data_IF_281899170339
#
_entry.id   IF_281899170339
#
_cell.length_a   1.000
_cell.length_b   1.000
_cell.length_c   1.000
_cell.angle_alpha   90.00
_cell.angle_beta   90.00
_cell.angle_gamma   90.00
#
_symmetry.space_group_name_H-M   'P 1'
#
loop_
_entity.id
_entity.type
_entity.pdbx_description
1 polymer ?
#
# COMPACT_ATOMS: atom_id res chain seq x y z
N UNK A 1 -31.54 40.17 19.29
CA UNK A 1 -30.31 40.54 18.31
C UNK A 1 -30.13 39.32 16.83
N UNK A 2 -29.89 40.21 15.82
CA UNK A 2 -29.91 39.27 14.76
C UNK A 2 -28.78 38.42 14.56
N UNK A 3 -28.98 37.41 14.19
CA UNK A 3 -28.39 36.26 13.81
C UNK A 3 -26.82 36.63 13.53
N UNK A 4 -26.45 37.78 12.31
CA UNK A 4 -25.58 38.29 12.25
C UNK A 4 -24.73 38.83 13.03
N UNK A 5 -25.25 39.37 14.01
CA UNK A 5 -24.49 40.09 14.85
C UNK A 5 -24.15 39.25 16.22
N UNK A 6 -24.73 38.23 15.92
CA UNK A 6 -24.93 37.55 17.51
C UNK A 6 -23.82 36.49 16.93
N UNK A 7 -23.51 36.01 15.93
CA UNK A 7 -22.80 35.39 14.63
C UNK A 7 -21.12 35.95 14.97
N UNK A 8 -20.81 37.01 14.36
CA UNK A 8 -19.99 38.06 14.79
C UNK A 8 -19.38 38.66 15.78
N UNK A 9 -20.45 38.34 16.69
CA UNK A 9 -20.08 38.84 18.54
C UNK A 9 -19.55 37.19 19.05
N UNK A 10 -19.89 36.28 18.56
CA UNK A 10 -19.85 35.03 19.53
C UNK A 10 -18.69 34.24 18.10
N UNK A 11 -18.49 34.35 17.41
CA UNK A 11 -17.13 33.29 16.66
C UNK A 11 -16.43 34.28 16.15
N UNK A 12 -14.95 33.90 15.90
CA UNK A 12 -13.82 34.19 15.31
C UNK A 12 -13.42 33.79 14.18
N UNK A 13 -13.03 34.38 12.68
CA UNK A 13 -12.59 34.10 11.85
C UNK A 13 -11.28 32.86 12.16
N UNK A 14 -10.70 32.83 13.13
CA UNK A 14 -9.66 31.43 13.89
C UNK A 14 -10.58 30.87 14.86
N UNK A 15 -11.74 30.79 15.13
CA UNK A 15 -12.39 29.86 15.33
C UNK A 15 -13.04 28.59 14.80
N UNK A 16 -13.71 29.31 13.51
CA UNK A 16 -14.38 28.72 12.26
C UNK A 16 -12.75 28.13 11.18
N UNK A 17 -11.89 28.80 11.22
CA UNK A 17 -10.86 28.07 10.71
C UNK A 17 -10.38 26.72 10.86
N UNK A 18 -9.45 26.99 12.33
CA UNK A 18 -9.64 25.69 13.34
C UNK A 18 -10.77 24.17 13.16
N UNK A 19 -12.52 25.04 13.16
CA UNK A 19 -13.53 23.74 13.30
C UNK A 19 -13.59 23.40 11.71
N UNK A 20 -13.20 24.13 11.09
CA UNK A 20 -13.21 23.51 9.17
C UNK A 20 -12.06 22.99 8.92
N UNK A 21 -10.83 22.78 9.57
CA UNK A 21 -9.83 22.04 9.70
C UNK A 21 -8.53 22.87 8.56
N UNK A 22 -8.66 23.96 8.48
CA UNK A 22 -7.92 24.79 7.99
C UNK A 22 -6.37 24.65 8.60
N UNK A 23 -5.16 24.34 7.90
CA UNK A 23 -3.71 23.46 8.47
C UNK A 23 -3.58 25.03 8.47
N UNK A 24 -3.54 25.83 9.96
CA UNK A 24 -3.18 27.09 10.65
C UNK A 24 -0.86 27.45 10.28
N UNK A 25 -0.62 27.73 10.25
CA UNK A 25 0.65 28.30 11.17
C UNK A 25 0.59 28.85 12.11
N UNK A 26 1.79 28.93 13.16
CA UNK A 26 2.08 29.72 14.32
C UNK A 26 1.88 30.74 14.18
N UNK A 27 1.77 31.76 12.96
CA UNK A 27 1.40 33.42 12.64
C UNK A 27 0.07 32.94 12.25
N UNK A 28 -0.90 32.13 12.43
CA UNK A 28 -2.06 32.41 12.08
C UNK A 28 -2.07 32.60 10.52
N UNK A 29 -1.35 31.66 9.60
CA UNK A 29 -1.61 32.18 8.01
C UNK A 29 -1.60 30.85 7.81
N UNK A 30 -2.71 30.81 6.20
CA UNK A 30 -3.21 29.65 6.16
C UNK A 30 -3.27 29.45 4.64
N UNK A 31 -2.87 28.44 3.58
CA UNK A 31 -3.09 28.55 2.49
C UNK A 31 -4.62 29.28 2.06
N UNK A 32 -4.26 29.81 0.96
CA UNK A 32 -5.90 30.42 0.73
C UNK A 32 -6.39 29.07 -0.03
N UNK A 33 -7.97 29.22 0.60
CA UNK A 33 -8.45 27.97 0.10
C UNK A 33 -9.17 28.21 -1.14
N UNK A 34 -9.08 29.90 -1.50
CA UNK A 34 -9.87 30.87 -2.65
C UNK A 34 -9.15 31.07 -3.44
N UNK A 35 -8.24 29.85 -3.96
CA UNK A 35 -7.12 30.45 -5.17
C UNK A 35 -6.22 29.22 -4.87
N UNK A 36 -5.62 28.75 -5.37
CA UNK A 36 -4.37 27.72 -6.23
C UNK A 36 -3.17 28.40 -5.20
N UNK A 37 -3.05 27.53 -4.35
CA UNK A 37 -1.69 28.36 -3.16
C UNK A 37 -0.77 27.48 -2.63
N UNK A 38 0.35 27.47 -3.16
CA UNK A 38 1.33 26.94 -2.65
C UNK A 38 2.21 27.33 -1.11
N UNK A 39 1.93 28.78 -1.01
CA UNK A 39 2.58 28.53 -0.06
C UNK A 39 1.36 30.06 1.23
N UNK A 40 1.27 28.94 2.08
CA UNK A 40 0.42 30.34 3.15
C UNK A 40 0.28 31.36 3.19
N UNK A 41 -0.31 32.01 2.21
CA UNK A 41 -0.82 33.31 1.62
C UNK A 41 -2.24 34.13 2.29
N UNK A 42 -3.01 33.36 3.20
CA UNK A 42 -4.25 34.41 3.77
C UNK A 42 -3.89 34.10 4.85
N UNK A 43 -3.98 35.49 5.96
CA UNK A 43 -4.22 35.90 7.33
C UNK A 43 -5.59 35.78 7.84
N UNK A 44 -5.50 34.96 9.11
CA UNK A 44 -6.51 34.70 10.19
C UNK A 44 -6.37 36.21 11.31
N UNK A 45 -7.35 37.32 11.32
CA UNK A 45 -7.59 37.72 12.32
C UNK A 45 -8.64 37.48 13.02
N UNK A 46 -8.73 38.06 13.68
CA UNK A 46 -10.24 37.43 15.17
C UNK A 46 -11.25 37.53 14.37
N UNK A 47 -11.57 38.87 13.64
CA UNK A 47 -12.87 39.12 13.34
C UNK A 47 -12.91 39.42 11.54
N UNK A 48 -11.83 39.16 10.56
CA UNK A 48 -11.56 39.06 9.23
C UNK A 48 -10.53 38.22 8.78
N UNK A 49 -10.94 38.17 7.91
CA UNK A 49 -9.38 37.29 6.68
C UNK A 49 -9.38 38.02 5.64
N UNK A 50 -7.65 37.97 5.52
CA UNK A 50 -6.78 38.20 4.48
C UNK A 50 -6.22 37.73 3.62
N UNK A 51 -6.40 37.36 2.08
CA UNK A 51 -5.66 36.89 1.44
C UNK A 51 -4.53 37.91 0.75
N UNK A 52 -3.30 38.01 0.74
CA UNK A 52 -2.36 38.46 0.05
C UNK A 52 -1.89 38.07 -1.10
N UNK A 53 -2.46 36.83 -1.97
CA UNK A 53 -2.36 36.44 -2.93
C UNK A 53 -3.57 36.72 -4.40
N UNK A 54 -4.86 36.70 -3.29
CA UNK A 54 -5.16 37.00 -4.31
C UNK A 54 -6.54 37.84 -3.86
N UNK A 55 -6.20 38.75 -2.81
CA UNK A 55 -6.93 39.50 -2.45
C UNK A 55 -7.95 39.33 -1.64
N UNK A 56 -8.86 37.88 -1.56
CA UNK A 56 -9.90 37.87 -1.18
C UNK A 56 -9.84 38.11 0.58
N UNK A 57 -11.17 38.62 0.97
CA UNK A 57 -11.35 39.64 2.31
C UNK A 57 -12.41 39.00 2.77
N UNK A 58 -12.66 39.01 4.05
CA UNK A 58 -14.12 39.22 4.43
C UNK A 58 -13.75 38.71 6.09
N UNK A 59 -15.30 38.77 6.62
CA UNK A 59 -15.64 38.13 7.98
C UNK A 59 -15.70 36.32 8.00
N UNK A 60 -15.97 35.89 9.47
CA UNK A 60 -16.17 35.13 9.65
C UNK A 60 -17.48 33.99 8.79
N UNK A 61 -18.61 34.78 8.71
CA UNK A 61 -19.81 34.48 7.73
C UNK A 61 -18.96 34.34 6.05
N UNK A 62 -18.28 35.50 6.08
CA UNK A 62 -17.78 35.60 4.49
C UNK A 62 -16.97 34.61 4.32
N UNK A 63 -16.47 33.95 5.14
CA UNK A 63 -15.15 32.87 4.87
C UNK A 63 -15.76 31.53 4.79
N UNK A 64 -16.97 31.25 5.66
CA UNK A 64 -18.06 30.09 6.00
C UNK A 64 -18.74 30.40 4.84
N UNK A 65 -19.41 31.45 4.01
CA UNK A 65 -19.50 31.05 2.98
C UNK A 65 -19.09 30.55 1.53
N UNK A 66 -17.77 31.13 1.70
CA UNK A 66 -16.80 30.71 0.36
C UNK A 66 -16.70 29.93 0.28
N UNK A 67 -16.19 28.96 1.81
CA UNK A 67 -15.45 27.78 1.83
C UNK A 67 -16.53 26.72 1.82
N UNK A 68 -18.10 26.72 1.86
CA UNK A 68 -19.10 25.90 1.82
C UNK A 68 -19.87 26.30 0.65
N UNK A 69 -19.83 27.10 -0.43
CA UNK A 69 -20.91 27.55 -1.24
C UNK A 69 -21.99 28.12 -0.63
N UNK A 70 -22.07 28.93 0.61
CA UNK A 70 -23.36 28.88 0.87
C UNK A 70 -23.80 30.62 0.78
N UNK A 71 -24.63 30.92 0.93
CA UNK A 71 -25.38 32.73 0.94
C UNK A 71 -24.80 32.69 2.18
N UNK A 72 -24.86 34.14 2.37
CA UNK A 72 -24.49 34.79 3.97
C UNK A 72 -25.60 34.19 5.07
N UNK A 73 -26.73 34.45 4.34
CA UNK A 73 -27.44 33.87 5.99
C UNK A 73 -27.45 32.64 6.14
N UNK A 74 -26.82 31.35 5.01
CA UNK A 74 -27.31 30.30 5.40
C UNK A 74 -25.77 29.65 5.98
N UNK A 75 -24.58 30.87 5.85
CA UNK A 75 -22.96 30.66 6.62
C UNK A 75 -23.40 31.17 8.40
N UNK A 76 -23.88 32.14 8.34
CA UNK A 76 -24.20 33.00 9.73
C UNK A 76 -25.39 31.25 10.63
N UNK A 77 -26.28 30.76 9.23
CA UNK A 77 -26.71 29.61 10.31
C UNK A 77 -25.71 28.63 10.34
N UNK A 78 -24.71 28.39 9.85
CA UNK A 78 -24.18 26.92 10.10
C UNK A 78 -23.53 27.37 11.17
N UNK A 79 -22.17 28.71 11.03
CA UNK A 79 -21.83 28.74 12.41
C UNK A 79 -22.73 28.55 13.14
N UNK A 80 -23.87 29.50 13.61
CA UNK A 80 -24.65 29.45 15.04
C UNK A 80 -25.11 27.88 15.37
N UNK A 81 -25.00 27.02 14.02
CA UNK A 81 -25.25 25.22 14.54
C UNK A 81 -24.14 24.97 14.88
N UNK A 82 -23.08 25.48 14.67
CA UNK A 82 -21.49 24.56 14.67
C UNK A 82 -20.81 25.13 15.67
N UNK A 83 -21.50 26.26 16.57
CA UNK A 83 -20.96 26.68 17.53
C UNK A 83 -21.72 26.86 19.08
N UNK A 84 -23.11 25.69 18.24
CA UNK A 84 -23.95 26.09 19.36
C UNK A 84 -24.95 27.36 20.23
N UNK A 85 -24.69 28.45 19.03
CA UNK A 85 -24.90 29.63 19.60
C UNK A 85 -26.60 29.51 19.32
N UNK A 86 -27.64 29.48 20.53
CA UNK A 86 -29.12 29.64 20.41
C UNK A 86 -29.52 30.73 20.87
N UNK A 87 -30.64 31.07 20.09
CA UNK A 87 -30.77 32.52 20.19
C UNK A 87 -31.84 32.89 22.01
N UNK A 88 -31.36 31.53 22.72
CA UNK A 88 -32.05 31.97 24.22
C UNK A 88 -30.66 31.89 25.54
N UNK A 89 -30.05 31.53 25.37
CA UNK A 89 -28.70 31.47 25.89
C UNK A 89 -27.97 33.19 25.92
N UNK A 90 -27.73 34.01 26.86
CA UNK A 90 -26.54 35.14 26.98
C UNK A 90 -25.45 34.48 26.99
N UNK A 91 -24.00 34.77 26.00
CA UNK A 91 -22.41 34.50 25.85
C UNK A 91 -22.32 34.46 27.20
N UNK A 92 -21.96 33.56 27.73
CA UNK A 92 -21.23 32.91 29.16
C UNK A 92 -19.72 32.26 28.89
N UNK A 93 -18.68 33.26 28.68
CA UNK A 93 -17.68 32.38 28.46
C UNK A 93 -17.22 30.99 27.86
N UNK A 94 -16.40 31.19 26.75
CA UNK A 94 -15.92 29.97 26.42
C UNK A 94 -16.24 28.84 26.50
N UNK A 95 -17.23 28.58 25.36
CA UNK A 95 -18.02 27.42 24.88
C UNK A 95 -15.99 26.51 24.78
N UNK A 96 -16.04 25.73 25.50
CA UNK A 96 -14.37 24.42 25.53
C UNK A 96 -15.33 24.23 24.05
N UNK A 97 -13.71 24.22 23.00
CA UNK A 97 -14.53 24.00 21.76
C UNK A 97 -14.22 21.75 22.32
N UNK A 98 -15.71 21.44 21.28
CA UNK A 98 -15.61 20.18 21.48
C UNK A 98 -14.71 19.70 20.17
N UNK A 99 -13.80 18.62 20.85
CA UNK A 99 -12.63 18.57 20.22
C UNK A 99 -12.87 17.98 18.61
N UNK A 100 -12.34 18.05 17.80
CA UNK A 100 -12.88 18.15 16.48
C UNK A 100 -12.95 16.36 16.51
N UNK A 101 -13.08 15.65 15.33
CA UNK A 101 -12.82 14.49 15.31
C UNK A 101 -11.51 14.44 14.65
N UNK A 102 -10.25 13.74 16.17
CA UNK A 102 -9.64 14.05 15.36
C UNK A 102 -8.96 13.59 14.36
N UNK A 103 -8.38 14.38 13.28
CA UNK A 103 -7.61 13.98 12.17
C UNK A 103 -6.91 12.88 12.42
N UNK A 104 -7.02 11.55 11.62
CA UNK A 104 -6.26 10.51 11.95
C UNK A 104 -4.81 10.86 12.58
N UNK A 105 -3.99 10.46 13.50
CA UNK A 105 -2.93 10.71 14.35
C UNK A 105 -1.54 10.43 13.05
N UNK A 106 -0.56 10.99 12.82
CA UNK A 106 0.38 10.42 11.91
C UNK A 106 0.61 9.52 11.35
N UNK A 107 0.32 8.41 13.04
CA UNK A 107 0.64 7.20 12.56
C UNK A 107 -0.85 6.14 12.27
N UNK A 108 -1.72 6.65 12.73
CA UNK A 108 -3.58 6.26 11.63
C UNK A 108 -3.52 6.93 9.96
N UNK A 109 -3.01 8.26 9.62
CA UNK A 109 -2.78 8.41 8.66
C UNK A 109 -1.71 7.72 7.89
N UNK A 110 -0.29 7.23 8.08
CA UNK A 110 0.57 5.97 7.61
C UNK A 110 -0.04 4.42 8.00
N UNK A 111 -1.17 4.11 8.89
CA UNK A 111 -1.53 3.13 8.50
C UNK A 111 -2.73 2.80 7.51
N UNK A 112 -3.51 3.64 7.10
CA UNK A 112 -4.36 4.03 6.15
C UNK A 112 -3.61 3.97 4.67
N UNK A 113 -2.74 5.09 4.88
CA UNK A 113 -1.81 4.86 3.13
C UNK A 113 -0.70 3.26 3.05
N UNK A 114 -0.53 2.84 4.05
CA UNK A 114 0.24 1.67 4.01
C UNK A 114 -1.11 0.34 3.57
N UNK A 115 -1.93 0.55 4.09
CA UNK A 115 -3.02 -0.21 4.14
C UNK A 115 -3.98 -0.06 2.44
N UNK A 116 -3.41 0.99 1.51
CA UNK A 116 -4.08 1.44 0.88
C UNK A 116 -2.87 0.73 -0.27
N UNK A 117 -1.58 1.05 0.45
CA UNK A 117 -0.14 0.81 -0.88
C UNK A 117 -0.57 -1.27 -0.76
N UNK A 118 -0.30 -1.84 0.32
CA UNK A 118 -0.45 -3.27 0.22
C UNK A 118 -1.95 -3.66 -0.62
N UNK A 119 -2.83 -3.05 -0.54
CA UNK A 119 -4.02 -3.22 -1.61
C UNK A 119 -3.97 -3.33 -2.80
N UNK A 120 -3.38 -1.92 -3.28
CA UNK A 120 -2.30 -1.91 -4.40
C UNK A 120 -1.67 -3.10 -5.00
N UNK A 121 -0.63 -3.15 -4.36
CA UNK A 121 0.59 -4.24 -4.68
C UNK A 121 -0.40 -5.62 -4.52
N UNK A 122 -0.97 -6.29 -3.70
CA UNK A 122 -1.83 -7.48 -3.96
C UNK A 122 -2.20 -6.99 -5.22
N UNK A 123 -3.68 -6.63 -5.79
CA UNK A 123 -3.94 -6.02 -6.45
C UNK A 123 -3.10 -6.59 -8.03
N UNK A 124 -2.11 -5.64 -7.99
CA UNK A 124 -0.86 -5.99 -8.86
C UNK A 124 -0.47 -7.81 -8.72
N UNK A 125 -0.10 -7.95 -7.70
CA UNK A 125 0.31 -9.54 -8.01
C UNK A 125 -0.78 -10.64 -8.52
N UNK A 126 -2.03 -10.62 -7.60
CA UNK A 126 -3.01 -11.31 -8.31
C UNK A 126 -3.23 -11.06 -9.96
N UNK A 127 -3.15 -9.88 -10.75
CA UNK A 127 -3.50 -9.70 -11.69
C UNK A 127 -1.79 -10.15 -12.69
N UNK A 128 -0.77 -9.91 -12.26
CA UNK A 128 0.50 -11.42 -12.61
C UNK A 128 -0.14 -12.59 -12.77
N UNK A 129 -0.34 -12.94 -11.35
CA UNK A 129 -0.55 -14.72 -11.16
C UNK A 129 -1.88 -14.80 -12.43
N UNK A 130 -2.92 -14.13 -12.55
CA UNK A 130 -3.44 -14.74 -13.53
C UNK A 130 -2.76 -14.62 -15.14
N UNK A 131 -1.49 -14.17 -15.09
CA UNK A 131 -0.77 -14.23 -16.69
C UNK A 131 0.02 -15.51 -16.14
N UNK A 132 0.98 -15.57 -15.23
CA UNK A 132 2.25 -16.47 -14.71
C UNK A 132 1.72 -17.96 -14.89
N UNK A 133 0.42 -18.09 -14.26
CA UNK A 133 0.27 -19.67 -13.83
C UNK A 133 -0.97 -19.96 -14.22
N UNK A 134 -1.49 -19.19 -15.37
CA UNK A 134 -1.94 -19.50 -16.51
C UNK A 134 -2.06 -21.20 -16.89
N UNK A 135 -3.01 -21.92 -16.67
CA UNK A 135 -2.72 -23.34 -16.97
C UNK A 135 -3.02 -23.31 -18.53
N UNK A 136 -1.93 -23.75 -19.57
CA UNK A 136 -1.83 -23.99 -20.87
C UNK A 136 -2.67 -25.03 -21.70
N UNK A 137 -3.51 -25.59 -20.93
CA UNK A 137 -4.18 -26.42 -21.72
C UNK A 137 -4.96 -26.85 -20.47
N UNK A 138 -6.61 -27.50 -20.79
CA UNK A 138 -7.63 -27.95 -20.26
C UNK A 138 -7.64 -28.95 -19.69
N UNK A 139 -6.51 -30.14 -19.59
CA UNK A 139 -6.51 -31.18 -19.28
C UNK A 139 -5.51 -31.20 -17.38
N UNK A 140 -4.72 -29.74 -17.38
CA UNK A 140 -4.33 -29.41 -16.55
C UNK A 140 -4.28 -28.98 -15.05
N UNK A 141 -4.25 -29.72 -14.05
CA UNK A 141 -4.54 -29.24 -12.84
C UNK A 141 -3.85 -27.67 -12.70
N UNK A 142 -5.50 -26.86 -12.32
CA UNK A 142 -4.81 -25.20 -11.51
C UNK A 142 -4.01 -25.13 -10.41
N UNK A 143 -3.10 -24.13 -11.05
CA UNK A 143 -2.37 -23.51 -9.78
C UNK A 143 -3.10 -23.02 -8.68
N UNK A 144 -2.69 -23.10 -7.72
CA UNK A 144 -3.49 -22.29 -6.31
C UNK A 144 -3.81 -21.31 -6.62
N UNK A 145 -2.85 -20.72 -7.04
CA UNK A 145 -2.32 -18.84 -6.97
C UNK A 145 -2.72 -18.56 -8.10
N UNK A 146 -3.41 -19.59 -9.07
CA UNK A 146 -4.24 -18.97 -10.23
C UNK A 146 -5.95 -19.22 -9.66
N UNK A 147 -6.02 -20.23 -9.25
CA UNK A 147 -7.40 -19.82 -8.28
C UNK A 147 -7.83 -18.88 -7.21
N UNK A 148 -6.60 -18.65 -7.01
CA UNK A 148 -6.72 -17.78 -5.92
C UNK A 148 -7.18 -16.34 -6.44
N UNK A 149 -6.10 -15.85 -7.68
CA UNK A 149 -6.27 -14.88 -8.43
C UNK A 149 -7.56 -15.12 -9.77
N UNK A 150 -8.77 -15.84 -9.41
CA UNK A 150 -9.65 -15.47 -9.88
C UNK A 150 -11.07 -15.57 -8.91
N UNK A 151 -10.31 -16.09 -7.92
CA UNK A 151 -12.07 -16.22 -6.57
C UNK A 151 -11.73 -14.87 -5.76
N UNK A 152 -10.80 -14.71 -4.73
CA UNK A 152 -10.41 -13.39 -4.15
C UNK A 152 -10.99 -11.84 -5.00
N UNK A 153 -10.02 -11.24 -5.79
CA UNK A 153 -10.24 -9.75 -6.23
C UNK A 153 -11.81 -9.72 -6.90
N UNK A 154 -12.50 -10.62 -7.69
CA UNK A 154 -14.27 -10.55 -8.06
C UNK A 154 -15.60 -10.19 -6.79
N UNK A 155 -15.37 -11.10 -5.77
CA UNK A 155 -15.77 -10.93 -4.81
C UNK A 155 -15.92 -9.93 -3.79
N UNK A 156 -14.30 -9.25 -3.66
CA UNK A 156 -14.14 -8.39 -2.78
C UNK A 156 -14.33 -6.79 -3.42
N UNK A 157 -13.66 -6.92 -4.88
CA UNK A 157 -14.28 -5.79 -5.83
C UNK A 157 -15.65 -5.55 -5.86
N UNK A 158 -16.19 -6.09 -6.03
CA UNK A 158 -17.73 -6.51 -6.24
C UNK A 158 -18.40 -5.72 -5.00
N UNK A 159 -18.22 -5.96 -3.62
CA UNK A 159 -18.64 -5.17 -1.66
C UNK A 159 -17.88 -4.01 -2.21
N UNK A 160 -16.60 -3.66 -2.44
CA UNK A 160 -16.02 -2.41 -2.36
C UNK A 160 -16.71 -1.72 -3.59
N UNK A 161 -17.06 -1.91 -4.32
CA UNK A 161 -18.17 -1.10 -5.00
C UNK A 161 -19.67 -0.96 -4.92
N UNK A 162 -19.70 -1.87 -4.13
CA UNK A 162 -21.46 -1.54 -3.99
C UNK A 162 -21.00 -0.39 -2.06
N UNK A 163 -19.90 -1.06 -1.57
CA UNK A 163 -19.83 0.56 -0.42
C UNK A 163 -19.09 1.72 -1.22
N UNK A 164 -18.64 2.04 -2.28
CA UNK A 164 -18.54 2.94 -3.26
C UNK A 164 -19.86 3.51 -3.12
N UNK A 165 -20.63 2.86 -4.13
CA UNK A 165 -22.10 3.35 -4.36
C UNK A 165 -22.90 3.82 -3.40
N UNK A 166 -23.23 3.54 -2.07
CA UNK A 166 -23.91 3.63 -0.91
C UNK A 166 -23.08 5.06 -0.79
N UNK A 167 -21.66 5.08 -0.47
CA UNK A 167 -21.34 6.50 -0.06
C UNK A 167 -21.68 7.83 -1.05
N UNK A 168 -21.28 7.34 -2.28
CA UNK A 168 -22.09 8.09 -3.92
C UNK A 168 -23.67 8.28 -2.90
N UNK A 169 -24.54 7.39 -2.72
CA UNK A 169 -25.58 8.00 -2.59
C UNK A 169 -26.28 8.70 -1.06
N UNK A 170 -25.34 8.29 0.26
CA UNK A 170 -25.25 9.02 1.06
C UNK A 170 -24.83 10.62 0.66
N UNK A 171 -23.55 11.00 0.37
CA UNK A 171 -22.79 11.99 -0.22
C UNK A 171 -24.36 12.86 -1.09
N UNK A 172 -25.15 12.08 -2.23
CA UNK A 172 -26.10 12.50 -2.72
C UNK A 172 -27.84 13.63 -1.90
N UNK A 173 -27.80 12.31 -1.03
CA UNK A 173 -28.74 12.42 0.18
C UNK A 173 -28.31 13.81 0.60
N UNK A 174 -27.16 14.12 1.31
CA UNK A 174 -26.27 15.06 1.98
C UNK A 174 -26.42 16.29 1.43
N UNK A 175 -26.12 16.20 -0.18
CA UNK A 175 -26.21 17.60 -0.75
C UNK A 175 -27.52 17.56 -0.92
N UNK A 176 -28.24 17.04 -1.17
CA UNK A 176 -29.52 17.45 -1.65
C UNK A 176 -30.79 17.48 -0.23
N UNK A 177 -30.28 18.05 0.74
CA UNK A 177 -31.18 18.85 2.13
C UNK A 177 -31.43 19.81 2.05
N UNK A 178 -32.80 20.29 2.16
CA UNK A 178 -33.50 21.14 1.77
C UNK A 178 -34.29 21.57 3.49
N UNK A 179 -35.00 22.78 3.75
CA UNK A 179 -35.58 23.31 4.71
C UNK A 179 -36.85 22.43 4.54
N UNK A 180 -37.16 22.23 3.28
CA UNK A 180 -39.23 21.06 3.03
C UNK A 180 -38.57 19.67 3.54
N UNK A 181 -37.15 18.98 2.70
CA UNK A 181 -37.30 17.74 3.14
C UNK A 181 -35.94 16.95 4.27
N UNK A 182 -35.93 17.92 5.16
CA UNK A 182 -35.05 17.49 5.78
C UNK A 182 -35.23 16.24 6.86
N UNK A 183 -36.53 16.05 7.19
CA UNK A 183 -36.67 15.41 8.37
C UNK A 183 -37.14 13.85 7.65
N UNK A 184 -37.53 14.24 5.99
CA UNK A 184 -37.64 13.01 5.04
C UNK A 184 -36.46 12.26 4.91
N UNK A 185 -35.19 12.96 4.50
CA UNK A 185 -33.83 13.17 3.98
C UNK A 185 -32.83 12.12 5.53
N UNK A 186 -32.95 12.89 6.53
CA UNK A 186 -32.91 12.26 7.47
C UNK A 186 -32.53 10.80 8.40
N UNK A 187 -34.00 10.25 7.56
CA UNK A 187 -34.47 9.02 7.83
C UNK A 187 -34.14 8.41 6.78
N UNK A 188 -33.96 8.65 5.42
CA UNK A 188 -33.77 8.04 4.30
C UNK A 188 -31.70 7.88 4.50
N UNK A 189 -31.10 8.72 5.22
CA UNK A 189 -30.10 8.55 5.67
C UNK A 189 -29.53 7.87 7.13
N UNK A 190 -30.60 8.06 7.75
CA UNK A 190 -30.08 6.67 8.76
C UNK A 190 -30.50 5.61 8.41
N UNK A 191 -31.43 4.78 7.95
CA UNK A 191 -31.56 3.79 7.38
C UNK A 191 -30.50 3.18 6.28
N UNK A 192 -29.44 3.93 5.64
CA UNK A 192 -28.82 3.48 4.69
C UNK A 192 -27.57 3.62 5.58
N UNK A 193 -27.48 4.07 7.05
CA UNK A 193 -26.03 4.04 7.66
C UNK A 193 -26.19 2.87 8.25
N UNK A 194 -27.77 2.31 8.50
CA UNK A 194 -28.09 0.92 9.47
C UNK A 194 -27.44 0.27 8.88
N UNK A 195 -27.23 0.40 7.21
CA UNK A 195 -26.80 -1.10 6.29
C UNK A 195 -25.26 -0.48 5.97
N UNK A 196 -24.80 0.37 5.97
CA UNK A 196 -23.45 0.57 5.26
C UNK A 196 -22.63 0.68 6.18
N UNK A 197 -22.35 0.83 7.76
CA UNK A 197 -21.49 0.96 8.83
C UNK A 197 -21.32 -0.39 8.78
N UNK A 198 -22.11 -1.09 9.62
CA UNK A 198 -21.73 -2.86 9.71
C UNK A 198 -20.90 -3.60 8.76
N UNK A 199 -21.36 -3.45 7.14
CA UNK A 199 -20.93 -3.57 6.13
C UNK A 199 -19.24 -2.92 5.93
N UNK A 200 -18.62 -1.85 6.05
CA UNK A 200 -17.43 -1.18 6.22
C UNK A 200 -17.22 -2.41 7.25
N UNK A 201 -17.27 -2.35 8.69
CA UNK A 201 -16.75 -2.69 9.26
C UNK A 201 -16.50 -4.38 9.34
N UNK A 202 -17.14 -5.31 8.29
CA UNK A 202 -17.01 -6.60 8.11
C UNK A 202 -15.60 -6.22 7.07
N UNK A 203 -15.87 -5.53 6.05
CA UNK A 203 -14.77 -5.61 5.10
C UNK A 203 -13.24 -4.74 5.73
N UNK A 204 -13.62 -4.17 6.32
CA UNK A 204 -12.10 -4.18 7.66
C UNK A 204 -11.93 -4.77 8.05
N UNK A 205 -12.26 -5.79 8.53
CA UNK A 205 -12.20 -6.97 9.01
C UNK A 205 -11.10 -8.52 7.90
N UNK A 206 -12.16 -8.40 7.09
CA UNK A 206 -11.67 -9.10 6.15
C UNK A 206 -10.70 -9.09 5.25
N UNK A 207 -9.86 -7.29 5.32
CA UNK A 207 -8.89 -6.78 4.81
C UNK A 207 -7.55 -7.30 5.60
N UNK A 208 -7.81 -7.14 7.00
CA UNK A 208 -7.30 -7.71 7.87
C UNK A 208 -6.67 -8.45 7.98
N UNK A 209 -7.12 -9.70 8.23
CA UNK A 209 -7.08 -11.56 7.79
C UNK A 209 -6.45 -11.50 6.59
N UNK A 210 -6.45 -10.74 4.99
CA UNK A 210 -5.39 -10.45 3.99
C UNK A 210 -4.50 -10.57 4.16
N UNK A 211 -3.94 -9.08 4.86
CA UNK A 211 -2.77 -8.59 5.43
C UNK A 211 -1.99 -9.27 5.89
N UNK A 212 -2.94 -9.97 7.13
CA UNK A 212 -1.73 -11.18 7.79
C UNK A 212 -1.65 -12.37 7.19
N UNK A 213 -2.23 -12.52 6.29
CA UNK A 213 -2.51 -13.64 5.14
C UNK A 213 -0.80 -13.60 3.90
N UNK A 214 -1.02 -12.66 3.77
CA UNK A 214 0.08 -12.00 2.73
C UNK A 214 1.34 -11.81 3.63
N UNK A 215 1.25 -10.93 4.87
CA UNK A 215 3.01 -10.97 5.12
C UNK A 215 3.63 -12.80 5.33
N UNK A 216 2.59 -12.83 5.90
CA UNK A 216 2.83 -14.78 6.16
C UNK A 216 3.92 -15.16 4.85
N UNK A 217 2.98 -15.06 4.04
CA UNK A 217 3.33 -15.74 2.34
C UNK A 217 4.64 -15.10 2.04
N UNK A 218 4.58 -13.68 1.82
CA UNK A 218 5.48 -13.01 1.54
C UNK A 218 7.35 -13.58 2.41
N UNK A 219 6.86 -13.44 3.67
CA UNK A 219 7.75 -14.25 4.69
C UNK A 219 8.49 -15.50 3.86
N UNK A 220 7.26 -16.41 4.12
CA UNK A 220 8.02 -17.73 3.34
C UNK A 220 8.87 -17.90 1.93
N UNK A 221 7.74 -16.69 1.13
CA UNK A 221 8.84 -16.98 -0.20
C UNK A 221 10.22 -16.31 -0.57
N UNK A 222 10.70 -15.34 0.85
CA UNK A 222 11.89 -15.05 0.76
C UNK A 222 12.57 -16.32 1.18
N UNK A 223 11.76 -16.95 2.37
CA UNK A 223 12.86 -18.05 2.65
C UNK A 223 13.23 -19.35 1.88
N UNK A 224 11.97 -19.46 0.44
CA UNK A 224 12.14 -20.16 -0.56
C UNK A 224 13.08 -19.90 -1.25
N UNK A 225 12.86 -18.84 -1.86
CA UNK A 225 13.93 -17.69 -2.37
C UNK A 225 15.67 -18.01 -1.91
N UNK A 226 15.74 -18.14 -0.47
CA UNK A 226 17.09 -17.89 0.01
C UNK A 226 17.24 -19.34 0.26
N UNK A 227 16.56 -20.77 0.20
CA UNK A 227 16.49 -22.07 0.18
C UNK A 227 17.10 -22.18 -1.22
N UNK A 228 16.60 -21.84 -2.41
CA UNK A 228 16.76 -22.11 -4.02
C UNK A 228 17.99 -21.46 -4.12
N UNK A 229 18.25 -20.19 -3.61
CA UNK A 229 19.40 -20.00 -4.46
C UNK A 229 21.00 -20.74 -3.75
N UNK A 230 20.67 -21.61 -2.65
CA UNK A 230 21.44 -22.18 -1.80
C UNK A 230 21.98 -23.79 -2.62
N UNK A 231 20.57 -23.85 -2.86
CA UNK A 231 20.67 -25.22 -3.21
C UNK A 231 21.33 -24.88 -4.73
N UNK A 232 20.53 -24.27 -5.72
CA UNK A 232 21.70 -23.60 -7.06
C UNK A 232 22.88 -23.81 -6.75
N UNK A 233 23.83 -22.85 -5.87
CA UNK A 233 24.94 -22.74 -5.39
C UNK A 233 25.93 -23.90 -4.85
N UNK A 234 24.75 -24.97 -4.07
CA UNK A 234 25.41 -26.50 -4.04
C UNK A 234 25.33 -27.11 -5.37
N UNK A 235 24.72 -27.23 -6.08
CA UNK A 235 23.94 -28.48 -6.98
C UNK A 235 25.06 -27.44 -8.38
N UNK A 236 25.58 -26.10 -8.45
CA UNK A 236 27.02 -25.73 -9.50
C UNK A 236 28.19 -26.27 -8.82
N UNK A 237 28.67 -26.68 -7.59
CA UNK A 237 29.87 -26.42 -7.00
C UNK A 237 29.71 -28.49 -7.13
N UNK A 238 29.09 -29.13 -6.81
CA UNK A 238 29.06 -30.38 -7.58
C UNK A 238 29.05 -31.00 -8.70
N UNK A 239 28.58 -30.30 -9.34
CA UNK A 239 28.75 -30.69 -10.97
C UNK A 239 30.17 -30.14 -11.33
N UNK A 240 30.51 -29.01 -10.73
CA UNK A 240 31.88 -28.94 -11.15
C UNK A 240 33.02 -30.03 -10.70
N UNK A 241 32.88 -30.32 -9.08
CA UNK A 241 33.97 -31.40 -8.94
C UNK A 241 33.62 -32.60 -9.67
N UNK A 242 32.42 -32.71 -10.37
CA UNK A 242 31.94 -33.94 -11.09
C UNK A 242 32.75 -33.59 -12.18
N UNK A 243 32.54 -32.57 -13.00
CA UNK A 243 33.45 -32.37 -14.16
C UNK A 243 35.08 -32.72 -13.81
N UNK A 244 35.42 -32.16 -12.94
CA UNK A 244 37.20 -32.33 -12.41
C UNK A 244 37.60 -33.67 -12.21
N UNK A 245 36.84 -34.64 -11.58
CA UNK A 245 37.31 -36.10 -11.20
C UNK A 245 37.03 -36.72 -13.42
N UNK A 246 36.11 -36.38 -14.03
CA UNK A 246 36.37 -36.84 -15.14
C UNK A 246 37.43 -36.61 -15.96
N UNK A 247 37.38 -35.48 -15.79
CA UNK A 247 39.40 -34.78 -16.23
C UNK A 247 40.49 -35.43 -15.92
N UNK A 248 40.32 -35.81 -14.49
CA UNK A 248 41.28 -36.34 -14.05
C UNK A 248 41.51 -38.21 -15.02
N UNK A 249 40.18 -38.68 -14.89
CA UNK A 249 40.06 -39.67 -15.14
C UNK A 249 40.46 -40.15 -16.75
N UNK A 250 40.19 -38.75 -17.17
CA UNK A 250 40.37 -38.90 -18.73
C UNK A 250 41.69 -39.05 -19.56
N UNK A 251 42.56 -37.92 -18.06
CA UNK A 251 44.00 -37.66 -18.32
C UNK A 251 44.63 -39.04 -17.79
N UNK A 252 44.32 -39.81 -16.85
CA UNK A 252 45.03 -41.25 -16.59
C UNK A 252 44.93 -42.26 -17.34
N UNK A 253 43.39 -41.74 -18.21
CA UNK A 253 43.04 -42.83 -18.69
C UNK A 253 44.23 -42.58 -20.68
N UNK A 254 44.32 -41.61 -20.89
CA UNK A 254 45.34 -41.48 -21.58
C UNK A 254 46.51 -41.86 -21.13
N UNK A 255 47.39 -41.29 -20.23
CA UNK A 255 48.73 -41.81 -19.99
C UNK A 255 48.95 -43.25 -19.98
N UNK A 256 48.15 -44.43 -19.62
CA UNK A 256 48.03 -45.59 -19.22
C UNK A 256 47.87 -46.16 -20.94
N UNK A 257 47.39 -45.81 -21.88
CA UNK A 257 46.90 -46.23 -23.49
C UNK A 257 48.92 -45.74 -23.85
N UNK A 258 49.07 -44.06 -23.40
CA UNK A 258 50.47 -43.67 -23.70
C UNK A 258 51.80 -45.07 -23.48
N UNK A 259 51.49 -45.27 -21.99
CA UNK A 259 52.30 -46.36 -21.42
C UNK A 259 52.20 -47.84 -22.63
N UNK A 260 51.09 -48.10 -22.91
CA UNK A 260 50.36 -49.04 -23.10
C UNK A 260 51.49 -49.20 -24.70
N UNK A 261 51.35 -48.26 -25.33
CA UNK A 261 51.67 -47.76 -26.63
C UNK A 261 53.06 -48.08 -26.71
N UNK A 262 54.41 -47.78 -25.41
CA UNK A 262 55.63 -47.88 -25.68
C UNK A 262 55.42 -49.65 -25.70
N UNK A 263 54.76 -50.04 -24.33
CA UNK A 263 55.72 -51.51 -24.37
C UNK A 263 55.02 -52.50 -25.41
N UNK A 264 53.89 -52.02 -26.09
CA UNK A 264 53.88 -52.70 -27.55
C UNK A 264 55.10 -52.32 -28.68
N UNK A 265 55.56 -51.23 -28.27
CA UNK A 265 56.69 -50.92 -29.39
C UNK A 265 58.29 -51.79 -28.51
N UNK A 266 58.38 -52.45 -28.14
CA UNK A 266 59.38 -52.93 -27.37
C UNK A 266 59.61 -54.34 -28.41
N UNK A 267 60.87 -54.35 -28.93
CA UNK A 267 60.79 -55.83 -29.94
C UNK A 267 60.62 -56.86 -28.65
N UNK A 268 60.02 -58.00 -29.09
CA UNK A 268 59.79 -59.18 -29.10
C UNK A 268 61.68 -60.27 -28.15
N UNK A 269 62.52 -59.52 -28.93
CA UNK A 269 63.74 -59.92 -28.42
C UNK A 269 64.14 -59.45 -26.97
N UNK A 270 63.88 -58.54 -27.02
CA UNK A 270 64.25 -57.49 -25.31
C UNK A 270 63.45 -58.01 -24.67
N UNK A 271 62.03 -58.46 -25.27
CA UNK A 271 61.46 -58.46 -23.99
C UNK A 271 61.63 -60.32 -23.50
N UNK A 272 61.70 -61.09 -24.15
CA UNK A 272 62.64 -62.30 -23.85
C UNK A 272 64.02 -62.26 -23.32
N UNK A 273 64.92 -61.37 -23.52
CA UNK A 273 65.93 -61.47 -22.37
C UNK A 273 65.56 -60.99 -21.35
N UNK A 274 64.39 -59.55 -21.35
CA UNK A 274 64.19 -59.80 -19.62
C UNK A 274 62.78 -60.25 -19.45
N UNK A 275 62.58 -61.51 -19.52
CA UNK A 275 62.44 -62.37 -19.04
C UNK A 275 63.18 -63.37 -18.74
N UNK A 276 64.47 -63.31 -19.16
CA UNK A 276 65.25 -64.11 -17.82
C UNK A 276 65.63 -63.74 -16.74
N UNK A 277 65.89 -64.95 -15.66
CA UNK A 277 66.25 -64.94 -14.19
C UNK A 277 67.18 -63.69 -14.09
N UNK A 278 67.81 -63.00 -13.10
CA UNK A 278 68.27 -62.09 -13.04
C UNK A 278 69.69 -62.67 -13.01
N UNK A 279 70.38 -63.65 -12.50
CA UNK A 279 71.06 -64.46 -12.37
C UNK A 279 71.98 -64.63 -13.85
N UNK A 280 71.35 -65.26 -14.55
CA UNK A 280 71.64 -65.58 -15.72
C UNK A 280 71.51 -63.88 -17.20
N UNK A 281 71.85 -63.12 -16.88
CA UNK A 281 71.61 -61.63 -17.59
C UNK A 281 73.08 -61.48 -17.20
N UNK A 282 73.76 -61.35 -16.08
CA UNK A 282 75.55 -61.36 -16.05
C UNK A 282 75.84 -62.05 -16.30
N UNK A 283 75.53 -63.41 -17.07
CA UNK A 283 76.92 -63.87 -17.67
C UNK A 283 77.07 -63.71 -19.44
N UNK A 284 76.23 -62.68 -19.92
CA UNK A 284 76.54 -62.47 -21.13
C UNK A 284 77.70 -60.66 -21.33
N UNK A 285 77.94 -60.16 -20.30
CA UNK A 285 79.16 -59.10 -20.65
C UNK A 285 80.52 -59.68 -20.18
N UNK A 286 81.19 -60.77 -20.51
CA UNK A 286 82.67 -61.50 -20.20
C UNK A 286 82.71 -61.95 -21.75
#
# INVERSE_FOLDING_TARGET
MNLFKIVKESVTVKQAAALYGLPVTSTWMVRCPFHEDHTPSMKLNDTYYYCFGCGATGDVIDLTAQLFGLSSFQAARKLAQDFGLSPDKPPSGAVALPKPPSLPSDAQQEEIFYCLRVLHDYRYLLIRWQTEFAPLSTEEPLDDRFVEALHIPPRIFKEMTHLTQQRQKLDQLLTGIGPLNSKKRAAEISELLDGYIPAVEKMRTQLKKYSTAFTSTKAENEKLKKKNKKLSESLEEANYESVLKKLEDAKLQREYQEALAVLERIPPEVLEEYAKPKASRRTAEL
#
